data_IF_677788925502
#
_entry.id   IF_677788925502
#
_cell.length_a   1.000
_cell.length_b   1.000
_cell.length_c   1.000
_cell.angle_alpha   90.00
_cell.angle_beta   90.00
_cell.angle_gamma   90.00
#
_symmetry.space_group_name_H-M   'P 1'
#
loop_
_entity.id
_entity.type
_entity.pdbx_description
1 polymer ?
#
# COMPACT_ATOMS: atom_id res chain seq x y z
N UNK A 1 12.14 0.07 -2.31
CA UNK A 1 12.63 0.83 -1.80
C UNK A 1 14.11 1.24 -1.44
N UNK A 2 14.68 0.93 -1.19
CA UNK A 2 16.33 0.84 -1.04
C UNK A 2 17.25 1.63 -2.11
N UNK A 3 16.74 0.81 -3.64
CA UNK A 3 17.21 1.12 -4.50
C UNK A 3 16.37 2.82 -5.71
N UNK A 4 15.51 2.72 -5.23
CA UNK A 4 14.84 4.37 -5.37
C UNK A 4 15.41 5.23 -4.76
N UNK A 5 15.29 5.30 -3.15
CA UNK A 5 16.05 6.52 -2.06
C UNK A 5 17.71 6.24 -3.06
N UNK A 6 18.44 5.23 -3.38
CA UNK A 6 19.45 5.65 -3.43
C UNK A 6 19.64 6.11 -5.01
N UNK A 7 18.67 6.00 -5.91
CA UNK A 7 18.87 6.90 -7.28
C UNK A 7 17.88 8.27 -7.02
N UNK A 8 17.40 8.56 -5.69
CA UNK A 8 16.44 9.94 -5.64
C UNK A 8 16.73 10.13 -4.00
N UNK A 9 17.75 10.63 -3.32
CA UNK A 9 18.40 10.49 -2.05
C UNK A 9 17.18 11.76 -1.54
N UNK A 10 17.04 12.94 -2.21
CA UNK A 10 16.36 14.01 -2.29
C UNK A 10 14.54 13.39 -1.73
N UNK A 11 14.23 12.63 -2.24
CA UNK A 11 13.14 11.81 -2.17
C UNK A 11 12.83 11.28 -0.43
N UNK A 12 13.46 11.20 0.08
CA UNK A 12 13.64 10.71 1.68
C UNK A 12 12.83 11.90 2.54
N UNK A 13 13.51 12.74 2.69
CA UNK A 13 13.33 14.08 3.05
C UNK A 13 11.32 14.32 2.66
N UNK A 14 11.09 14.29 1.24
CA UNK A 14 9.96 14.75 0.53
C UNK A 14 9.06 13.50 0.84
N UNK A 15 9.50 12.03 1.10
CA UNK A 15 8.44 11.24 1.68
C UNK A 15 7.71 11.50 3.05
N UNK A 16 9.00 12.04 3.80
CA UNK A 16 8.84 12.35 5.42
C UNK A 16 7.84 12.80 5.28
N UNK A 17 8.09 14.40 4.86
CA UNK A 17 7.29 15.64 5.00
C UNK A 17 5.62 15.13 4.13
N UNK A 18 5.76 14.56 3.10
CA UNK A 18 4.26 14.00 2.80
C UNK A 18 3.71 13.02 3.61
N UNK A 19 4.18 12.35 4.01
CA UNK A 19 3.80 11.32 5.84
C UNK A 19 3.05 12.31 6.68
N UNK A 20 3.65 13.07 7.21
CA UNK A 20 4.12 13.90 8.17
C UNK A 20 2.37 14.60 8.09
N UNK A 21 2.28 15.61 6.82
CA UNK A 21 1.45 16.35 6.58
C UNK A 21 0.08 15.22 6.28
N UNK A 22 0.07 13.94 5.93
CA UNK A 22 -1.18 13.30 5.66
C UNK A 22 -1.71 13.04 7.19
N UNK A 23 -0.71 12.46 8.37
CA UNK A 23 -0.54 12.12 9.71
C UNK A 23 -1.35 13.16 10.21
N UNK A 24 -1.23 14.52 9.99
CA UNK A 24 -1.92 15.70 10.77
C UNK A 24 -2.75 16.04 10.47
N UNK A 25 -3.18 16.21 9.23
CA UNK A 25 -4.52 16.62 8.64
C UNK A 25 -5.41 15.80 7.39
N UNK A 26 -5.08 14.45 7.49
CA UNK A 26 -6.00 13.59 7.09
C UNK A 26 -6.76 14.19 5.87
N UNK A 27 -6.21 15.05 4.60
CA UNK A 27 -6.62 15.29 3.56
C UNK A 27 -7.80 14.50 3.11
N UNK A 28 -9.24 14.56 2.21
CA UNK A 28 -9.81 13.82 1.55
C UNK A 28 -9.83 14.39 0.57
N UNK A 29 -10.00 13.59 -0.82
CA UNK A 29 -9.81 13.51 -2.34
C UNK A 29 -11.13 12.84 -3.06
N UNK A 30 -12.52 13.39 -3.53
CA UNK A 30 -13.68 12.59 -3.89
C UNK A 30 -13.98 11.63 -2.93
N UNK A 31 -13.77 12.03 -1.49
CA UNK A 31 -14.01 11.07 -0.56
C UNK A 31 -13.76 10.00 -0.02
N UNK A 32 -12.21 9.70 -1.02
CA UNK A 32 -11.19 8.94 -0.85
C UNK A 32 -9.79 9.66 0.49
N UNK A 33 -10.08 9.24 1.77
CA UNK A 33 -9.44 9.58 2.85
C UNK A 33 -7.48 9.55 2.06
N UNK A 34 -6.64 10.35 2.26
CA UNK A 34 -5.74 10.24 2.09
C UNK A 34 -4.83 10.01 3.72
N UNK A 35 -4.19 8.99 3.92
CA UNK A 35 -3.48 8.65 4.66
C UNK A 35 -1.81 8.12 4.87
N UNK A 36 -1.23 7.97 5.59
CA UNK A 36 0.33 7.80 5.44
C UNK A 36 0.56 6.27 5.03
N UNK A 37 -0.99 5.39 5.02
CA UNK A 37 -0.31 3.89 4.73
C UNK A 37 -0.76 3.62 3.09
N UNK A 38 -1.71 4.97 3.20
CA UNK A 38 -2.31 5.06 1.50
C UNK A 38 -1.22 5.38 0.58
N UNK A 39 -0.45 6.22 1.22
CA UNK A 39 1.07 6.70 0.50
C UNK A 39 2.07 5.74 0.91
N UNK A 40 2.16 5.16 1.26
CA UNK A 40 2.87 3.61 1.43
C UNK A 40 2.28 2.53 0.29
N UNK A 41 1.39 2.51 0.69
CA UNK A 41 0.81 1.67 -1.05
C UNK A 41 1.45 2.06 -2.34
N UNK A 42 1.65 3.32 -2.56
CA UNK A 42 1.88 3.52 -3.69
C UNK A 42 3.65 2.69 -4.24
N UNK A 43 4.02 2.67 -3.21
CA UNK A 43 5.37 1.60 -2.97
C UNK A 43 5.04 0.21 -4.48
N UNK A 44 3.84 0.04 -4.62
CA UNK A 44 3.44 -1.31 -5.74
C UNK A 44 3.80 -0.37 -7.42
N UNK A 45 3.89 1.23 -7.33
CA UNK A 45 4.71 1.67 -8.52
C UNK A 45 6.06 0.84 -8.90
N UNK A 46 6.88 1.06 -7.48
CA UNK A 46 8.13 0.09 -7.47
C UNK A 46 8.53 -1.17 -8.40
N UNK A 47 7.91 -2.07 -8.50
CA UNK A 47 7.33 -3.52 -8.99
C UNK A 47 7.45 -3.25 -10.48
N UNK A 48 7.45 -1.87 -10.96
CA UNK A 48 7.37 -1.73 -13.13
C UNK A 48 8.88 -1.01 -13.34
N UNK A 49 9.01 -1.16 -14.42
CA UNK A 49 10.21 -1.17 -15.02
C UNK A 49 10.23 0.87 -14.84
N UNK A 50 9.49 1.29 -15.08
CA UNK A 50 9.18 3.07 -14.65
C UNK A 50 8.52 3.39 -13.75
N UNK A 51 8.77 2.75 -12.67
CA UNK A 51 8.09 2.98 -11.21
C UNK A 51 8.85 4.06 -10.37
N UNK A 52 9.75 3.82 -10.55
CA UNK A 52 10.62 4.66 -9.73
C UNK A 52 10.79 6.03 -10.16
N UNK A 53 10.93 5.88 -11.42
CA UNK A 53 11.05 7.78 -12.18
C UNK A 53 9.41 8.27 -11.66
N UNK A 54 8.51 7.72 -12.10
CA UNK A 54 6.67 7.95 -11.91
C UNK A 54 6.72 8.51 -10.20
N UNK A 55 7.66 7.65 -8.99
CA UNK A 55 6.95 7.72 -7.89
C UNK A 55 8.22 9.13 -7.60
N UNK A 56 9.06 9.07 -8.50
CA UNK A 56 9.95 10.45 -8.10
C UNK A 56 9.33 12.11 -8.48
N UNK A 57 8.83 11.81 -10.25
CA UNK A 57 7.80 13.06 -10.40
C UNK A 57 6.48 13.30 -9.33
N UNK A 58 6.20 12.44 -8.53
CA UNK A 58 5.09 12.49 -8.06
C UNK A 58 5.44 13.32 -6.81
N UNK A 59 6.48 12.81 -5.70
CA UNK A 59 7.04 13.22 -4.93
C UNK A 59 7.49 14.50 -5.01
N UNK A 60 7.71 15.17 -5.99
CA UNK A 60 8.53 15.95 -6.42
C UNK A 60 7.83 17.70 -6.34
N UNK A 61 6.48 17.06 -6.79
CA UNK A 61 5.29 18.09 -6.85
C UNK A 61 4.15 17.98 -6.02
N UNK A 62 4.69 17.58 -4.75
CA UNK A 62 3.51 17.12 -3.88
C UNK A 62 3.10 18.75 -3.38
N UNK A 63 3.51 19.65 -3.15
CA UNK A 63 2.95 21.35 -1.90
C UNK A 63 3.33 22.10 -3.19
N UNK A 64 2.44 22.69 -2.50
CA UNK A 64 2.42 24.21 -3.39
C UNK A 64 2.68 25.42 -2.10
N UNK A 65 2.92 26.55 -2.25
CA UNK A 65 3.07 27.96 -0.96
C UNK A 65 1.33 28.25 -1.33
N UNK A 66 0.28 28.54 -0.51
CA UNK A 66 -0.56 29.60 -0.26
C UNK A 66 0.18 30.48 0.60
N UNK A 67 -0.84 30.93 1.25
CA UNK A 67 -1.49 32.33 2.15
C UNK A 67 -1.26 32.04 3.36
N UNK A 68 -1.56 30.86 3.52
CA UNK A 68 -1.43 29.98 4.64
C UNK A 68 -0.58 28.91 5.69
N UNK A 69 0.64 28.90 4.44
CA UNK A 69 1.50 28.13 4.47
C UNK A 69 1.88 27.13 3.42
N UNK A 70 2.31 25.40 3.60
CA UNK A 70 2.77 25.08 2.25
C UNK A 70 1.84 23.60 2.57
N UNK A 71 0.89 23.57 1.50
CA UNK A 71 -0.21 22.14 1.38
C UNK A 71 -0.31 21.39 0.00
N UNK A 72 -0.59 20.42 0.32
CA UNK A 72 -0.86 19.22 -0.84
C UNK A 72 -1.29 19.61 -1.85
N UNK A 73 -0.35 19.73 -3.00
CA UNK A 73 -0.99 20.56 -4.52
C UNK A 73 -2.26 19.29 -4.52
N UNK A 74 -3.45 20.02 -4.95
CA UNK A 74 -4.61 19.31 -5.93
C UNK A 74 -4.13 18.30 -7.03
N UNK A 75 -3.03 18.64 -7.72
CA UNK A 75 -2.51 17.73 -8.26
C UNK A 75 -1.93 16.12 -8.04
N UNK A 76 -1.11 16.62 -6.71
CA UNK A 76 -0.72 15.23 -6.14
C UNK A 76 -1.72 14.67 -5.17
N UNK A 77 -2.76 15.44 -4.66
CA UNK A 77 -4.15 14.82 -3.44
C UNK A 77 -4.67 13.82 -4.98
N UNK A 78 -4.75 14.17 -6.50
CA UNK A 78 -6.05 13.60 -7.20
C UNK A 78 -4.79 12.23 -7.48
N UNK A 79 -3.97 13.11 -7.77
CA UNK A 79 -2.75 11.85 -8.18
C UNK A 79 -3.03 10.24 -6.95
N UNK A 80 -2.56 10.78 -6.07
CA UNK A 80 -2.36 9.86 -5.21
C UNK A 80 -3.72 9.01 -4.26
N UNK A 81 -5.05 9.37 -4.91
CA UNK A 81 -6.28 9.39 -4.68
C UNK A 81 -6.20 7.72 -6.03
N UNK A 82 -5.88 8.37 -7.26
CA UNK A 82 -6.29 7.64 -8.28
C UNK A 82 -5.30 6.76 -8.56
N UNK A 83 -4.39 6.68 -8.01
CA UNK A 83 -3.33 5.33 -7.64
C UNK A 83 -3.45 4.45 -6.94
N UNK A 84 -3.76 5.09 -5.48
CA UNK A 84 -4.76 4.14 -4.47
C UNK A 84 -6.35 3.44 -4.87
N UNK A 85 -7.06 4.62 -5.33
CA UNK A 85 -8.32 3.64 -5.22
C UNK A 85 -8.51 2.50 -6.09
N UNK A 86 -9.23 1.52 -5.47
CA UNK A 86 -9.55 0.40 -6.59
C UNK A 86 -11.04 0.41 -6.49
N UNK A 87 -11.60 1.71 -6.96
CA UNK A 87 -12.95 1.96 -7.91
C UNK A 87 -13.35 0.84 -9.50
N UNK A 88 -12.02 1.15 -10.14
CA UNK A 88 -12.35 0.38 -11.39
C UNK A 88 -12.03 -1.37 -11.07
N UNK A 89 -11.63 -1.90 -10.17
CA UNK A 89 -11.24 -3.42 -10.02
C UNK A 89 -11.45 -3.60 -8.10
N UNK A 90 -12.68 -3.39 -7.53
CA UNK A 90 -12.73 -3.89 -6.06
C UNK A 90 -12.40 -5.17 -5.72
N UNK A 91 -12.95 -6.18 -6.64
CA UNK A 91 -12.76 -7.66 -6.44
C UNK A 91 -11.30 -7.77 -6.51
N UNK A 92 -10.29 -6.76 -7.08
CA UNK A 92 -9.05 -7.16 -6.94
C UNK A 92 -8.39 -7.01 -5.32
N UNK A 93 -8.72 -6.21 -4.67
CA UNK A 93 -8.54 -5.89 -3.30
C UNK A 93 -9.45 -6.75 -2.53
N UNK A 94 -10.57 -7.42 -3.13
CA UNK A 94 -11.42 -8.19 -2.07
C UNK A 94 -10.95 -9.47 -2.04
N UNK A 95 -10.21 -9.72 -2.96
CA UNK A 95 -9.93 -11.68 -3.32
C UNK A 95 -8.42 -11.42 -3.37
N UNK A 96 -7.38 -10.14 -3.15
CA UNK A 96 -6.10 -10.57 -3.20
C UNK A 96 -5.62 -11.41 -2.31
N UNK A 97 -5.61 -11.62 -1.03
CA UNK A 97 -5.68 -12.69 -0.43
C UNK A 97 -5.83 -13.71 -0.01
N UNK A 98 -7.36 -13.73 -0.52
CA UNK A 98 -8.42 -15.30 -0.32
C UNK A 98 -7.85 -16.32 -1.86
N UNK A 99 -7.13 -15.74 -2.92
CA UNK A 99 -6.89 -16.57 -3.43
C UNK A 99 -5.41 -17.62 -3.02
N UNK A 100 -4.91 -16.94 -2.18
CA UNK A 100 -3.64 -17.72 -1.09
C UNK A 100 -4.83 -18.73 -0.29
N UNK A 101 -5.60 -18.46 0.17
CA UNK A 101 -6.32 -19.56 1.28
C UNK A 101 -5.97 -21.09 0.87
N UNK A 102 -5.64 -21.52 2.14
CA UNK A 102 -5.21 -22.84 2.08
C UNK A 102 -5.65 -23.77 3.43
N UNK A 103 -6.74 -24.56 3.19
CA UNK A 103 -6.72 -25.47 4.34
C UNK A 103 -7.38 -24.93 5.97
N UNK A 104 -7.28 -25.06 6.59
CA UNK A 104 -7.95 -24.49 7.99
C UNK A 104 -7.38 -23.14 8.16
N UNK A 105 -6.42 -22.83 7.93
CA UNK A 105 -5.85 -21.17 7.96
C UNK A 105 -6.72 -20.54 7.64
N UNK A 106 -6.90 -19.35 8.46
CA UNK A 106 -7.47 -18.09 7.66
C UNK A 106 -6.56 -17.58 7.43
N UNK A 107 -6.43 -16.63 6.19
CA UNK A 107 -5.76 -15.49 5.69
C UNK A 107 -5.67 -14.25 7.00
N UNK A 108 -6.07 -14.02 7.38
CA UNK A 108 -6.80 -12.81 8.49
C UNK A 108 -5.79 -11.71 8.51
N UNK A 109 -5.73 -11.27 7.38
CA UNK A 109 -5.04 -10.53 6.65
C UNK A 109 -3.40 -10.39 6.96
N UNK A 110 -3.18 -11.20 6.26
CA UNK A 110 -1.58 -11.62 6.30
C UNK A 110 -0.59 -10.82 6.23
N UNK A 111 -0.98 -9.51 5.06
CA UNK A 111 -0.15 -8.42 4.99
C UNK A 111 0.01 -7.71 6.09
N UNK A 112 -0.85 -7.59 6.56
CA UNK A 112 -1.01 -6.91 7.79
C UNK A 112 -0.28 -7.01 8.87
N UNK A 113 -0.50 -8.30 9.39
CA UNK A 113 0.13 -9.03 10.27
C UNK A 113 1.90 -9.11 10.17
N UNK A 114 2.13 -9.41 8.90
CA UNK A 114 3.62 -8.96 8.36
C UNK A 114 3.87 -7.74 8.64
N UNK A 115 3.33 -6.93 8.11
CA UNK A 115 3.75 -5.24 8.63
C UNK A 115 4.03 -4.91 10.01
N UNK A 116 3.09 -5.43 10.63
CA UNK A 116 3.62 -5.16 11.94
C UNK A 116 4.65 -6.04 13.17
N UNK A 117 5.05 -6.66 12.26
CA UNK A 117 6.50 -7.50 12.68
C UNK A 117 7.46 -6.63 12.16
N UNK A 118 7.35 -5.32 11.33
CA UNK A 118 8.48 -5.16 10.60
C UNK A 118 8.57 -3.33 11.13
N UNK A 119 8.57 -2.86 12.48
CA UNK A 119 8.38 -1.63 12.89
C UNK A 119 8.86 -0.19 12.01
N UNK A 120 9.62 -0.53 10.85
CA UNK A 120 10.19 -0.05 10.24
C UNK A 120 9.16 0.92 9.03
N UNK A 121 8.12 0.08 9.14
CA UNK A 121 7.16 -0.03 7.87
C UNK A 121 5.76 0.64 8.66
N UNK A 122 5.92 1.10 9.97
CA UNK A 122 4.82 2.02 10.51
C UNK A 122 5.40 3.33 10.45
N UNK A 123 4.83 4.06 9.28
CA UNK A 123 4.56 5.82 9.44
C UNK A 123 4.77 6.61 10.61
N UNK A 124 4.33 6.45 11.53
CA UNK A 124 4.32 6.93 12.75
C UNK A 124 6.11 6.78 13.30
N UNK A 125 6.26 5.21 13.68
CA UNK A 125 7.76 5.00 14.22
C UNK A 125 8.85 5.80 13.06
N UNK A 126 8.64 5.53 11.75
CA UNK A 126 9.69 5.95 10.79
C UNK A 126 9.50 7.92 11.07
N UNK A 127 8.34 8.25 11.26
CA UNK A 127 8.20 9.73 11.47
C UNK A 127 9.31 10.00 12.88
N UNK A 128 9.00 9.26 13.71
CA UNK A 128 9.71 9.67 15.08
C UNK A 128 10.95 9.45 15.12
N UNK A 129 11.81 8.85 14.17
CA UNK A 129 13.01 8.75 14.26
C UNK A 129 13.55 9.08 12.78
N UNK A 130 14.64 9.26 12.31
CA UNK A 130 15.98 9.48 11.76
C UNK A 130 15.81 8.58 10.33
N UNK A 131 14.94 7.48 10.09
CA UNK A 131 14.82 6.96 9.41
C UNK A 131 13.83 7.15 7.89
N UNK A 132 14.12 6.43 6.67
CA UNK A 132 13.06 6.69 6.04
C UNK A 132 11.61 6.33 5.96
N UNK A 133 10.65 7.06 5.66
CA UNK A 133 9.42 6.24 5.26
C UNK A 133 9.88 5.17 4.36
N UNK A 134 9.34 4.05 4.64
CA UNK A 134 9.44 3.09 3.80
C UNK A 134 7.98 2.53 2.95
N UNK A 135 8.03 2.64 1.74
CA UNK A 135 6.69 2.20 1.02
C UNK A 135 6.26 0.52 1.04
N UNK A 136 5.86 0.46 1.00
CA UNK A 136 4.98 -0.85 0.96
C UNK A 136 4.70 -1.73 -0.62
N UNK A 137 5.05 -2.91 -0.93
CA UNK A 137 4.83 -3.27 -2.28
C UNK A 137 3.16 -3.39 -2.72
N UNK A 138 2.83 -4.98 -3.41
CA UNK A 138 1.72 -5.48 -4.12
C UNK A 138 0.85 -6.09 -2.74
N UNK A 139 0.35 -4.93 -1.84
CA UNK A 139 -0.14 -5.50 -0.59
C UNK A 139 -1.90 -5.03 -0.29
N UNK A 140 -2.99 -6.03 0.48
CA UNK A 140 -3.92 -5.40 0.54
C UNK A 140 -3.87 -5.46 2.26
N UNK A 141 -4.80 -4.47 2.58
CA UNK A 141 -4.79 -4.43 4.61
C UNK A 141 -6.24 -3.84 4.44
N UNK A 142 -6.26 -4.18 5.96
CA UNK A 142 -8.15 -3.71 6.57
C UNK A 142 -8.07 -2.22 6.16
N UNK A 143 -7.61 -1.55 6.12
CA UNK A 143 -7.89 -0.21 6.42
C UNK A 143 -8.17 0.78 4.74
N UNK A 144 -7.67 -0.49 3.61
CA UNK A 144 -8.09 0.10 2.68
C UNK A 144 -9.64 -0.02 2.41
N UNK A 145 -10.51 -0.63 3.49
CA UNK A 145 -11.76 -1.05 3.18
C UNK A 145 -12.71 0.31 4.10
N UNK A 146 -11.74 0.87 4.90
CA UNK A 146 -12.01 2.16 5.76
C UNK A 146 -12.11 4.05 4.57
N UNK A 147 -10.69 3.37 4.02
CA UNK A 147 -10.29 5.15 3.35
C UNK A 147 -11.44 5.25 1.76
N UNK A 148 -11.06 3.92 0.96
CA UNK A 148 -11.61 4.06 -0.48
C UNK A 148 -13.05 4.05 -0.24
N UNK A 149 -14.09 5.11 -0.92
CA UNK A 149 -15.25 4.77 -0.73
C UNK A 149 -16.03 3.32 -1.56
N UNK A 150 -15.09 3.34 -2.37
CA UNK A 150 -15.67 1.99 -3.56
C UNK A 150 -15.53 0.67 -3.10
N UNK A 151 -14.92 0.90 -1.41
CA UNK A 151 -14.40 -0.61 -0.80
C UNK A 151 -15.28 -0.67 0.36
N UNK A 152 -15.89 0.50 0.72
CA UNK A 152 -16.42 0.64 2.14
C UNK A 152 -17.45 -0.07 2.38
N UNK A 153 -18.47 -0.07 0.90
CA UNK A 153 -19.03 -1.48 1.23
C UNK A 153 -19.12 -2.95 1.40
N UNK A 154 -18.34 -3.07 0.81
CA UNK A 154 -17.30 -4.83 1.04
C UNK A 154 -16.85 -5.22 2.06
N UNK A 155 -16.67 -3.91 3.08
CA UNK A 155 -15.73 -4.21 4.85
C UNK A 155 -16.24 -5.51 5.13
N UNK A 156 -17.64 -5.77 5.17
CA UNK A 156 -17.67 -7.12 6.23
C UNK A 156 -17.74 -8.52 5.40
N UNK A 157 -17.80 -8.17 4.14
CA UNK A 157 -17.27 -9.75 3.22
C UNK A 157 -16.08 -9.83 3.51
N UNK A 158 -14.82 -8.22 3.08
CA UNK A 158 -13.69 -9.05 3.25
C UNK A 158 -13.47 -8.93 4.71
N UNK A 159 -14.00 -9.14 5.48
CA UNK A 159 -13.79 -9.20 6.90
C UNK A 159 -14.16 -10.81 7.02
N UNK A 160 -14.81 -11.51 6.53
CA UNK A 160 -15.78 -13.10 6.43
C UNK A 160 -14.77 -13.88 5.67
N UNK A 161 -14.50 -13.14 4.41
CA UNK A 161 -12.96 -13.70 3.40
C UNK A 161 -11.89 -14.31 4.69
N UNK A 162 -11.29 -12.80 5.55
CA UNK A 162 -9.67 -12.63 5.85
C UNK A 162 -9.97 -13.90 7.09
N UNK A 163 -11.63 -14.22 7.20
CA UNK A 163 -12.11 -15.23 8.65
C UNK A 163 -12.02 -16.44 8.27
N UNK A 164 -12.23 -16.91 7.23
CA UNK A 164 -12.71 -17.84 6.46
C UNK A 164 -11.36 -19.01 6.63
N UNK A 165 -11.81 -20.31 6.92
CA UNK A 165 -11.00 -21.49 7.29
C UNK A 165 -11.28 -22.76 6.90
N UNK A 166 -12.22 -22.67 5.77
CA UNK A 166 -12.60 -24.27 5.04
C UNK A 166 -12.25 -23.88 3.39
N UNK A 167 -10.95 -23.14 3.36
CA UNK A 167 -10.54 -23.55 2.37
C UNK A 167 -9.89 -25.22 1.56
N UNK A 168 -9.91 -25.17 0.17
CA UNK A 168 -9.56 -26.32 -0.37
C UNK A 168 -7.87 -26.10 -0.39
N UNK A 169 -8.05 -27.38 -0.55
CA UNK A 169 -6.19 -27.30 -0.62
C UNK A 169 -5.59 -26.67 -2.01
N UNK A 170 -5.05 -25.64 -2.05
CA UNK A 170 -4.56 -24.67 -3.23
C UNK A 170 -3.79 -25.27 -4.21
N UNK A 171 -2.54 -25.92 -3.24
CA UNK A 171 -1.29 -26.56 -3.72
C UNK A 171 -1.23 -28.34 -3.61
N UNK A 172 -0.50 -28.51 -4.55
CA UNK A 172 -0.02 -30.27 -3.77
C UNK A 172 1.38 -30.15 -3.92
N UNK A 173 1.48 -30.07 -2.51
CA UNK A 173 2.88 -30.02 -2.06
C UNK A 173 4.09 -31.00 -3.02
N UNK A 174 3.33 -32.53 -2.99
CA UNK A 174 4.02 -33.54 -3.58
C UNK A 174 4.39 -33.50 -4.96
N UNK A 175 3.30 -32.74 -5.67
CA UNK A 175 3.49 -32.55 -7.53
C UNK A 175 4.41 -31.33 -7.27
N UNK A 176 4.34 -30.36 -6.54
CA UNK A 176 5.54 -28.98 -6.92
C UNK A 176 6.57 -29.35 -6.43
N UNK A 177 7.10 -30.20 -5.63
CA UNK A 177 8.40 -30.89 -4.69
C UNK A 177 9.05 -31.83 -6.10
N UNK A 178 8.20 -32.60 -6.85
CA UNK A 178 8.61 -33.37 -8.07
C UNK A 178 8.96 -32.69 -9.42
N UNK A 179 8.68 -31.07 -9.47
CA UNK A 179 8.43 -29.88 -10.48
C UNK A 179 10.05 -29.88 -10.68
N UNK A 180 10.57 -30.77 -12.07
CA UNK A 180 11.71 -30.36 -12.79
C UNK A 180 12.22 -29.10 -13.73
N UNK A 181 11.16 -28.46 -13.89
CA UNK A 181 10.84 -27.54 -15.28
C UNK A 181 12.01 -26.04 -14.77
N UNK A 182 12.77 -25.86 -14.73
CA UNK A 182 14.05 -24.71 -14.52
C UNK A 182 13.15 -23.54 -14.19
N UNK A 183 12.71 -22.84 -12.79
CA UNK A 183 12.64 -21.71 -12.99
C UNK A 183 13.52 -21.05 -13.02
N UNK A 184 13.39 -19.45 -13.57
CA UNK A 184 14.01 -18.36 -14.00
C UNK A 184 13.37 -17.42 -12.89
N UNK A 185 14.11 -16.43 -12.24
CA UNK A 185 13.18 -15.61 -10.50
C UNK A 185 14.57 -14.49 -10.99
#
# INVERSE_FOLDING_TARGET
VAAHYARYPQDVERARAIAAHLAEHRPESAGHRLTPEGFQSLGIMLGSGSGSHQLHYLLENAFVRTPGGTELSDAFQEAMRTSASFAGHPLYALLHEAIYGQGERPTAWAAERVREEFPQFDAATALAGDGPVLFTGETIHPWHFDVDPALRPLRETAELLARRTDWPALYDPERLAANEVPVAA
#
